data_IF_221415577166
#
_entry.id   IF_221415577166
#
_cell.length_a   1.000
_cell.length_b   1.000
_cell.length_c   1.000
_cell.angle_alpha   90.00
_cell.angle_beta   90.00
_cell.angle_gamma   90.00
#
_symmetry.space_group_name_H-M   'P 1'
#
loop_
_entity.id
_entity.type
_entity.pdbx_description
1 polymer ?
#
# COMPACT_ATOMS: atom_id res chain seq x y z
N UNK A 1 -9.98 7.25 62.56
CA UNK A 1 -9.49 7.51 61.54
C UNK A 1 -8.80 6.07 60.20
N UNK A 2 -8.65 5.21 60.14
CA UNK A 2 -8.42 3.91 59.54
C UNK A 2 -9.55 4.30 58.70
N UNK A 3 -10.65 4.32 58.75
CA UNK A 3 -11.74 4.09 57.92
C UNK A 3 -11.51 5.05 56.65
N UNK A 4 -10.88 6.67 57.00
CA UNK A 4 -11.47 7.69 56.13
C UNK A 4 -10.27 7.40 55.15
N UNK A 5 -8.62 6.79 55.42
CA UNK A 5 -7.92 6.27 55.02
C UNK A 5 -7.63 5.12 54.01
N UNK A 6 -8.44 4.52 54.60
CA UNK A 6 -8.35 3.38 53.42
C UNK A 6 -9.64 3.71 52.08
N UNK A 7 -10.69 4.90 52.52
CA UNK A 7 -11.50 5.41 51.27
C UNK A 7 -10.17 6.28 50.41
N UNK A 8 -9.69 6.79 50.92
CA UNK A 8 -8.79 7.66 50.14
C UNK A 8 -7.59 7.12 49.42
N UNK A 9 -7.10 5.96 50.06
CA UNK A 9 -6.55 4.95 49.41
C UNK A 9 -7.24 4.75 48.07
N UNK A 10 -8.61 4.00 47.97
CA UNK A 10 -8.80 3.50 47.02
C UNK A 10 -9.42 4.92 46.20
N UNK A 11 -9.70 5.70 46.22
CA UNK A 11 -9.65 6.87 45.48
C UNK A 11 -8.32 7.07 44.46
N UNK A 12 -7.42 7.17 45.14
CA UNK A 12 -5.80 7.55 44.54
C UNK A 12 -6.21 6.39 43.43
N UNK A 13 -6.05 4.98 44.05
CA UNK A 13 -5.64 3.56 43.05
C UNK A 13 -6.95 4.05 41.83
N UNK A 14 -8.27 4.66 42.36
CA UNK A 14 -9.07 4.31 41.04
C UNK A 14 -8.86 5.61 40.12
N UNK A 15 -8.19 6.90 40.90
CA UNK A 15 -7.86 7.61 40.10
C UNK A 15 -6.39 7.63 39.08
N UNK A 16 -5.46 7.51 39.27
CA UNK A 16 -4.38 6.15 38.67
C UNK A 16 -4.75 5.56 38.09
N UNK A 17 -5.51 4.54 38.12
CA UNK A 17 -5.79 3.24 37.11
C UNK A 17 -6.67 4.00 35.78
N UNK A 18 -7.56 5.35 36.14
CA UNK A 18 -8.02 6.43 34.91
C UNK A 18 -6.59 6.82 34.26
N UNK A 19 -6.22 7.64 35.02
CA UNK A 19 -5.39 8.34 34.67
C UNK A 19 -4.19 7.31 32.92
N UNK A 20 -3.87 6.03 34.06
CA UNK A 20 -2.68 5.34 32.79
C UNK A 20 -3.89 4.84 31.61
N UNK A 21 -5.00 5.11 31.69
CA UNK A 21 -5.91 4.34 30.72
C UNK A 21 -5.53 5.87 29.37
N UNK A 22 -5.43 7.17 29.75
CA UNK A 22 -5.24 7.64 28.85
C UNK A 22 -3.99 8.02 28.07
N UNK A 23 -3.09 7.21 28.90
CA UNK A 23 -1.40 7.19 28.92
C UNK A 23 -1.02 6.19 27.49
N UNK A 24 -2.09 5.19 26.64
CA UNK A 24 -1.85 4.23 26.15
C UNK A 24 -2.35 4.66 24.35
N UNK A 25 -2.95 6.02 24.09
CA UNK A 25 -3.34 6.14 22.84
C UNK A 25 -1.65 6.64 21.91
N UNK A 26 -1.05 5.59 21.35
CA UNK A 26 0.08 5.65 20.76
C UNK A 26 -1.57 6.62 19.13
N UNK A 27 -1.21 7.23 19.06
CA UNK A 27 -1.49 7.43 17.70
C UNK A 27 -0.64 7.33 16.77
N UNK A 28 -1.17 5.98 15.68
CA UNK A 28 -0.18 5.58 14.92
C UNK A 28 -0.31 6.66 13.96
N UNK A 29 0.22 7.62 12.89
CA UNK A 29 0.01 8.51 12.37
C UNK A 29 0.46 7.42 11.24
N UNK A 30 -0.43 7.21 10.17
CA UNK A 30 -1.18 5.90 9.21
C UNK A 30 -0.11 7.08 7.71
N UNK A 31 -0.21 8.27 8.22
CA UNK A 31 0.27 9.42 6.31
C UNK A 31 1.98 9.02 6.57
N UNK A 32 2.67 8.83 7.28
CA UNK A 32 4.25 8.50 7.35
C UNK A 32 4.61 7.17 6.80
N UNK A 33 3.46 6.15 6.67
CA UNK A 33 4.04 4.98 6.41
C UNK A 33 3.81 4.09 5.05
N UNK A 34 3.04 5.11 4.42
CA UNK A 34 2.93 4.78 2.31
C UNK A 34 4.38 4.90 2.03
N UNK A 35 5.37 6.03 1.92
CA UNK A 35 6.21 6.21 1.45
C UNK A 35 7.44 4.91 1.71
N UNK A 36 7.09 4.92 3.39
CA UNK A 36 8.21 3.68 3.69
C UNK A 36 7.78 2.53 3.34
N UNK A 37 6.92 2.13 3.33
CA UNK A 37 6.42 0.90 2.33
C UNK A 37 6.71 0.62 0.67
N UNK A 38 6.95 1.84 0.11
CA UNK A 38 6.90 1.83 -1.38
C UNK A 38 8.52 1.62 -1.59
N UNK A 39 9.23 2.25 -0.39
CA UNK A 39 11.13 2.35 -0.70
C UNK A 39 11.75 1.01 -0.22
N UNK A 40 10.57 0.10 0.45
CA UNK A 40 11.06 -1.47 0.71
C UNK A 40 10.69 -2.19 -0.05
N UNK A 41 9.68 -1.83 -0.68
CA UNK A 41 8.48 -3.00 -1.85
C UNK A 41 9.13 -2.41 -3.18
N UNK A 42 9.97 -1.54 -3.30
CA UNK A 42 10.20 -0.85 -4.44
C UNK A 42 10.66 -1.67 -5.45
N UNK A 43 11.13 -2.52 -5.25
CA UNK A 43 12.10 -3.87 -6.14
C UNK A 43 10.97 -5.15 -6.34
N UNK A 44 9.52 -5.19 -5.79
CA UNK A 44 8.64 -6.56 -6.28
C UNK A 44 8.09 -6.50 -7.59
N UNK A 45 8.19 -7.69 -7.35
CA UNK A 45 7.73 -8.08 -8.90
C UNK A 45 6.22 -8.52 -8.72
N UNK A 46 4.90 -8.25 -10.10
CA UNK A 46 3.96 -8.18 -9.86
C UNK A 46 3.56 -10.37 -9.68
N UNK A 47 3.01 -10.40 -8.20
CA UNK A 47 2.40 -12.12 -8.76
C UNK A 47 1.99 -12.47 -9.34
N UNK A 48 1.29 -11.89 -10.45
CA UNK A 48 0.67 -12.88 -11.23
C UNK A 48 0.50 -11.61 -12.61
N UNK A 49 0.47 -11.72 -13.98
CA UNK A 49 -0.16 -11.23 -15.12
C UNK A 49 -1.33 -11.42 -15.55
N UNK A 50 -2.36 -10.25 -15.01
CA UNK A 50 -4.04 -10.82 -15.15
C UNK A 50 -4.81 -9.31 -15.03
N UNK A 51 -6.03 -9.40 -14.50
CA UNK A 51 -6.96 -8.41 -14.45
C UNK A 51 -7.24 -8.14 -13.13
N UNK A 52 -6.94 -6.82 -12.81
CA UNK A 52 -7.14 -6.65 -11.21
C UNK A 52 -8.66 -6.41 -11.34
N UNK A 53 -9.32 -7.34 -10.44
CA UNK A 53 -11.04 -7.66 -10.59
C UNK A 53 -11.74 -7.20 -9.25
N UNK A 54 -11.07 -7.48 -8.08
CA UNK A 54 -11.25 -6.97 -6.58
C UNK A 54 -10.17 -6.21 -5.89
N UNK A 55 -10.36 -5.29 -5.06
CA UNK A 55 -9.42 -3.96 -4.65
C UNK A 55 -9.72 -4.69 -2.64
N UNK A 56 -8.68 -4.23 -2.64
CA UNK A 56 -8.30 -4.63 -0.45
C UNK A 56 -9.63 -3.59 -0.55
N UNK A 57 -9.98 -3.75 0.95
CA UNK A 57 -11.64 -3.19 1.62
C UNK A 57 -12.72 -3.33 1.19
N UNK A 58 -12.79 -4.02 -0.31
CA UNK A 58 -13.81 -4.42 -0.64
C UNK A 58 -14.55 -5.33 0.07
N UNK A 59 -15.97 -5.70 -0.09
CA UNK A 59 -16.85 -6.98 0.55
C UNK A 59 -17.24 -6.52 1.87
N UNK A 60 -17.65 -5.13 1.92
CA UNK A 60 -17.84 -4.61 3.42
C UNK A 60 -16.65 -4.33 4.52
N UNK A 61 -15.13 -4.35 3.83
CA UNK A 61 -14.18 -4.25 4.39
C UNK A 61 -12.94 -5.78 5.22
N UNK A 62 -13.73 -6.57 4.16
CA UNK A 62 -13.77 -8.23 4.36
C UNK A 62 -12.63 -8.52 3.47
N UNK A 63 -12.53 -7.89 2.54
CA UNK A 63 -11.36 -8.41 1.59
C UNK A 63 -10.10 -7.58 2.20
N UNK A 64 -9.05 -8.65 2.32
CA UNK A 64 -8.17 -8.41 2.83
C UNK A 64 -6.45 -8.62 1.93
N UNK A 65 -6.61 -8.48 0.78
CA UNK A 65 -5.77 -8.52 -0.48
C UNK A 65 -6.67 -7.63 -1.59
N UNK A 66 -6.60 -8.14 -3.03
CA UNK A 66 -6.47 -8.14 -4.37
C UNK A 66 -6.54 -9.15 -5.09
N UNK A 67 -7.76 -9.21 -6.06
CA UNK A 67 -8.30 -10.69 -6.72
C UNK A 67 -7.68 -10.50 -8.02
N UNK A 68 -6.70 -11.00 -8.54
CA UNK A 68 -5.95 -10.84 -10.25
C UNK A 68 -6.31 -12.10 -10.60
N UNK A 69 -7.61 -11.51 -11.82
CA UNK A 69 -8.12 -12.62 -12.79
C UNK A 69 -7.36 -13.41 -13.67
N UNK A 70 -7.06 -14.68 -13.89
CA UNK A 70 -5.93 -15.21 -14.85
C UNK A 70 -6.70 -16.64 -15.52
N UNK A 71 -6.13 -17.26 -16.31
CA UNK A 71 -6.60 -18.49 -16.52
C UNK A 71 -6.10 -19.85 -15.40
N UNK A 72 -6.67 -21.01 -15.21
CA UNK A 72 -6.23 -21.71 -14.49
C UNK A 72 -5.05 -22.36 -14.55
N UNK A 73 -3.98 -22.66 -14.00
CA UNK A 73 -2.71 -22.91 -14.57
C UNK A 73 -1.98 -22.03 -14.89
N UNK A 74 -1.96 -20.66 -14.94
CA UNK A 74 -1.31 -19.33 -15.18
C UNK A 74 -0.20 -19.56 -13.98
N UNK A 75 0.66 -19.56 -14.28
CA UNK A 75 1.87 -19.43 -13.33
C UNK A 75 2.01 -17.90 -12.16
N UNK A 76 2.16 -18.20 -10.93
CA UNK A 76 2.39 -17.23 -9.76
C UNK A 76 3.29 -17.15 -9.24
N UNK A 77 4.11 -16.18 -9.16
CA UNK A 77 5.76 -15.97 -8.78
C UNK A 77 5.50 -15.03 -7.49
N UNK A 78 6.90 -15.36 -6.89
CA UNK A 78 7.11 -14.88 -5.54
C UNK A 78 7.81 -13.17 -5.70
N UNK A 79 7.06 -12.30 -4.88
CA UNK A 79 7.36 -10.76 -5.38
C UNK A 79 8.50 -10.32 -4.94
N UNK A 80 9.27 -11.14 -4.11
CA UNK A 80 10.44 -11.09 -3.59
C UNK A 80 10.64 -12.04 -2.98
N UNK A 81 12.30 -12.12 -3.12
CA UNK A 81 13.23 -13.33 -2.04
C UNK A 81 12.44 -13.54 -0.55
N UNK A 82 12.42 -14.76 -0.24
CA UNK A 82 12.19 -15.08 1.08
C UNK A 82 11.99 -16.72 1.21
N UNK A 83 11.35 -16.96 2.52
CA UNK A 83 11.54 -18.40 3.32
C UNK A 83 9.33 -18.51 3.37
N UNK A 84 9.20 -19.98 2.48
CA UNK A 84 7.98 -19.97 2.88
C UNK A 84 7.31 -20.63 4.13
N UNK A 85 6.56 -20.03 4.48
CA UNK A 85 6.01 -20.49 6.04
C UNK A 85 5.31 -21.14 6.26
N UNK A 86 4.54 -21.23 5.22
CA UNK A 86 3.35 -21.97 5.18
C UNK A 86 2.76 -22.64 3.24
N UNK A 87 2.74 -24.01 3.34
CA UNK A 87 2.25 -24.27 2.17
C UNK A 87 1.35 -25.44 2.00
N UNK A 88 -0.09 -25.15 2.05
CA UNK A 88 -1.27 -26.19 2.11
C UNK A 88 -2.24 -26.05 1.83
N UNK A 89 -3.10 -26.49 2.07
CA UNK A 89 -4.69 -26.85 1.58
C UNK A 89 -5.38 -26.17 2.79
N UNK A 90 -6.04 -25.09 2.35
CA UNK A 90 -7.18 -24.50 3.38
C UNK A 90 -8.69 -24.86 3.04
N UNK A 91 -10.09 -24.31 3.64
CA UNK A 91 -10.94 -24.73 3.72
C UNK A 91 -11.45 -23.18 2.90
N UNK A 92 -10.69 -22.18 3.39
CA UNK A 92 -11.30 -20.86 3.41
C UNK A 92 -10.91 -20.50 1.95
N UNK A 93 -8.98 -20.30 1.67
CA UNK A 93 -8.59 -20.51 0.78
C UNK A 93 -7.92 -20.94 -0.18
N UNK A 94 -8.22 -22.32 0.11
CA UNK A 94 -7.96 -23.36 -0.99
C UNK A 94 -6.92 -24.32 -0.94
N UNK A 95 -5.94 -24.02 -1.94
CA UNK A 95 -4.39 -23.88 -1.94
C UNK A 95 -3.64 -22.99 -1.74
N UNK A 96 -2.89 -22.71 -0.67
CA UNK A 96 -1.94 -21.45 -0.18
C UNK A 96 -0.86 -21.94 0.14
N UNK A 97 -0.01 -20.46 -0.49
CA UNK A 97 0.98 -20.46 -0.29
C UNK A 97 1.31 -19.17 0.74
N UNK A 98 2.42 -19.02 1.63
CA UNK A 98 2.52 -18.49 2.74
C UNK A 98 4.28 -17.86 2.33
N UNK A 99 4.83 -16.73 2.03
CA UNK A 99 6.30 -16.58 1.89
C UNK A 99 6.64 -15.08 2.59
N UNK A 100 7.38 -15.71 3.83
CA UNK A 100 7.97 -14.29 4.50
C UNK A 100 9.03 -14.01 3.99
N UNK A 101 9.19 -12.64 3.75
CA UNK A 101 10.33 -11.48 3.21
C UNK A 101 11.19 -10.61 4.39
N UNK A 102 12.45 -10.57 3.85
CA UNK A 102 13.90 -10.12 4.79
C UNK A 102 13.11 -8.54 5.13
N UNK A 103 12.29 -7.83 4.46
CA UNK A 103 11.64 -6.38 4.59
C UNK A 103 10.64 -6.08 6.29
N UNK A 104 10.55 -7.52 6.47
CA UNK A 104 9.23 -7.85 7.79
C UNK A 104 8.06 -7.80 7.30
N UNK A 105 7.60 -8.02 5.60
CA UNK A 105 6.41 -8.41 5.21
C UNK A 105 6.28 -10.01 4.92
N UNK A 106 5.14 -10.42 4.94
CA UNK A 106 4.68 -12.19 4.14
C UNK A 106 3.38 -11.73 3.81
N UNK A 107 3.53 -12.52 2.65
CA UNK A 107 2.99 -12.69 1.51
C UNK A 107 2.17 -13.31 0.87
N UNK A 108 0.85 -13.73 0.64
CA UNK A 108 0.07 -15.03 0.83
C UNK A 108 -0.93 -14.63 -0.55
N UNK A 109 -0.56 -16.14 -1.06
CA UNK A 109 -1.01 -16.79 -2.63
C UNK A 109 -2.03 -17.97 -2.24
N UNK A 110 -3.16 -17.40 -2.78
CA UNK A 110 -4.51 -18.30 -2.73
C UNK A 110 -5.69 -18.44 -3.32
N UNK A 111 -6.35 -19.50 -3.52
CA UNK A 111 -7.17 -19.89 -4.81
C UNK A 111 -6.47 -20.71 -5.61
N UNK A 112 -5.22 -21.22 -5.49
CA UNK A 112 -4.26 -21.83 -6.46
C UNK A 112 -5.00 -23.38 -6.77
N UNK A 113 -4.87 -23.61 -7.85
CA UNK A 113 -4.76 -24.92 -8.34
C UNK A 113 -3.98 -25.67 -8.04
N UNK A 114 -2.42 -25.78 -8.26
CA UNK A 114 -1.32 -26.26 -7.81
C UNK A 114 -0.45 -25.32 -6.90
N UNK A 115 0.44 -26.12 -5.86
CA UNK A 115 1.60 -25.51 -5.09
C UNK A 115 2.33 -25.86 -5.55
N UNK A 116 3.38 -25.30 -6.33
CA UNK A 116 4.74 -25.92 -6.20
C UNK A 116 6.32 -25.84 -5.72
N UNK A 117 5.91 -25.33 -4.14
CA UNK A 117 7.10 -25.06 -2.77
C UNK A 117 6.50 -25.68 -1.86
N UNK A 118 7.33 -26.21 -1.03
CA UNK A 118 6.80 -26.82 0.15
C UNK A 118 7.48 -25.61 1.22
N UNK A 119 7.08 -25.75 3.14
CA UNK A 119 7.13 -25.32 3.89
C UNK A 119 8.69 -25.61 4.39
N UNK A 120 9.26 -24.49 4.74
CA UNK A 120 10.83 -24.05 4.77
C UNK A 120 11.71 -23.44 3.37
N UNK A 121 10.90 -24.10 2.24
CA UNK A 121 11.84 -23.32 1.24
C UNK A 121 12.27 -22.19 1.16
N UNK A 122 13.32 -21.77 0.73
CA UNK A 122 13.85 -20.50 0.33
C UNK A 122 13.24 -20.59 -1.08
N UNK A 123 12.97 -18.70 -1.22
CA UNK A 123 12.45 -18.69 -2.57
C UNK A 123 13.03 -17.17 -3.24
N UNK A 124 13.12 -17.30 -4.86
CA UNK A 124 14.05 -16.38 -5.39
C UNK A 124 13.07 -15.00 -5.78
N UNK A 125 12.74 -14.16 -5.65
CA UNK A 125 11.97 -12.97 -6.63
C UNK A 125 11.98 -13.31 -8.08
N UNK A 126 10.15 -13.77 -8.33
CA UNK A 126 10.22 -14.12 -9.46
C UNK A 126 10.07 -15.82 -9.82
N UNK A 127 10.53 -16.43 -8.91
CA UNK A 127 10.53 -18.20 -8.83
C UNK A 127 8.72 -18.30 -8.84
N UNK A 128 8.74 -19.00 -9.63
CA UNK A 128 7.25 -19.91 -9.95
C UNK A 128 7.04 -20.55 -8.82
N UNK A 129 5.73 -20.56 -7.65
CA UNK A 129 5.66 -20.98 -6.32
C UNK A 129 4.05 -21.34 -6.18
N UNK A 130 3.31 -21.80 -7.89
CA UNK A 130 1.96 -22.06 -7.76
C UNK A 130 1.32 -21.69 -9.22
N UNK A 131 -0.08 -22.19 -8.90
CA UNK A 131 -0.65 -21.99 -10.16
C UNK A 131 -2.00 -21.44 -9.81
N UNK A 132 -2.65 -20.42 -10.90
CA UNK A 132 -4.01 -19.90 -10.56
C UNK A 132 -4.94 -20.89 -10.77
N UNK A 133 -5.80 -20.78 -9.74
CA UNK A 133 -7.05 -21.66 -9.88
C UNK A 133 -8.48 -21.00 -8.98
N UNK A 134 -9.05 -21.91 -8.58
CA UNK A 134 -10.13 -21.93 -7.98
C UNK A 134 -10.47 -22.66 -6.72
N UNK A 135 -9.61 -22.82 -6.25
CA UNK A 135 -9.57 -23.60 -4.96
C UNK A 135 -10.50 -23.10 -3.60
N UNK A 136 -11.14 -23.93 -2.89
CA UNK A 136 -11.39 -22.72 -1.67
C UNK A 136 -13.05 -21.91 -1.89
N UNK A 137 -12.84 -20.97 -1.06
CA UNK A 137 -13.99 -20.18 -1.09
C UNK A 137 -14.12 -18.86 -2.52
N UNK A 138 -13.54 -19.22 -3.50
CA UNK A 138 -13.50 -18.79 -4.78
C UNK A 138 -14.53 -19.08 -6.02
N UNK A 139 -15.07 -17.66 -6.45
CA UNK A 139 -16.05 -17.78 -7.52
C UNK A 139 -15.91 -18.15 -8.77
N UNK A 140 -14.89 -18.23 -9.41
CA UNK A 140 -14.06 -18.13 -10.43
C UNK A 140 -12.17 -18.25 -10.42
N UNK A 141 -11.81 -18.53 -11.64
CA UNK A 141 -10.07 -18.46 -11.11
C UNK A 141 -9.18 -17.34 -11.34
N UNK A 142 -8.83 -17.06 -10.26
CA UNK A 142 -8.21 -15.83 -9.65
C UNK A 142 -6.75 -15.82 -9.18
N UNK A 143 -5.97 -15.51 -8.61
CA UNK A 143 -4.92 -15.23 -7.66
C UNK A 143 -5.77 -14.65 -6.71
N UNK A 144 -5.93 -14.74 -5.18
CA UNK A 144 -6.29 -14.02 -4.13
C UNK A 144 -4.60 -13.39 -3.43
N UNK A 145 -4.40 -12.56 -3.86
CA UNK A 145 -3.02 -11.78 -3.51
C UNK A 145 -3.09 -11.18 -1.93
N UNK A 146 -2.41 -11.39 -0.81
CA UNK A 146 -2.51 -10.53 0.94
C UNK A 146 -1.14 -10.20 0.72
N UNK A 147 -1.00 -8.85 1.41
CA UNK A 147 0.15 -8.12 1.97
C UNK A 147 0.06 -8.03 3.19
N UNK A 148 1.26 -8.46 4.17
CA UNK A 148 0.72 -8.50 5.71
C UNK A 148 2.09 -8.05 6.20
N UNK A 149 1.95 -6.87 7.06
CA UNK A 149 3.06 -6.02 7.68
C UNK A 149 3.12 -6.96 9.05
N UNK A 150 4.67 -7.54 8.87
CA UNK A 150 5.02 -8.87 9.83
C UNK A 150 4.17 -10.23 9.58
N UNK A 151 4.38 -10.87 10.51
CA UNK A 151 3.92 -12.61 10.25
C UNK A 151 2.12 -12.42 10.14
N UNK A 152 1.60 -12.87 9.26
CA UNK A 152 0.17 -13.11 9.02
C UNK A 152 -0.29 -13.78 10.66
N UNK A 153 -1.60 -13.37 10.76
CA UNK A 153 -2.23 -13.59 11.77
C UNK A 153 -3.90 -13.88 11.12
N UNK A 154 -4.48 -14.64 11.71
CA UNK A 154 -6.15 -14.86 11.53
C UNK A 154 -6.88 -13.83 11.59
N UNK A 155 -6.72 -12.99 12.20
CA UNK A 155 -7.52 -11.87 12.54
C UNK A 155 -7.22 -10.60 10.98
N UNK A 156 -6.38 -11.11 10.76
CA UNK A 156 -5.45 -10.63 9.59
C UNK A 156 -5.40 -8.96 9.49
N UNK A 157 -4.90 -8.34 11.00
CA UNK A 157 -5.12 -7.27 11.58
C UNK A 157 -3.97 -6.54 11.18
N UNK A 158 -3.21 -6.89 10.48
CA UNK A 158 -1.97 -6.01 9.98
C UNK A 158 -1.90 -6.19 8.50
N UNK A 159 -3.09 -6.87 7.65
CA UNK A 159 -3.09 -6.95 6.46
C UNK A 159 -3.18 -5.38 5.59
N UNK A 160 -1.95 -5.35 4.63
CA UNK A 160 -2.62 -3.74 3.74
C UNK A 160 -2.85 -3.99 2.50
N UNK A 161 -3.23 -2.44 2.08
CA UNK A 161 -3.31 -2.76 0.29
C UNK A 161 -2.26 -2.66 -0.37
N UNK A 162 -2.10 -4.57 -1.14
CA UNK A 162 -1.45 -4.71 -1.74
C UNK A 162 -0.46 -3.64 -2.72
N UNK A 163 -1.55 -3.18 -3.12
CA UNK A 163 -1.45 -2.19 -4.75
C UNK A 163 -0.05 -0.82 -4.27
N UNK A 164 -0.24 -0.91 -2.37
CA UNK A 164 1.06 0.22 -2.07
C UNK A 164 2.07 -0.39 -1.85
N UNK A 165 2.46 -1.54 -2.04
CA UNK A 165 3.75 -2.32 -2.50
C UNK A 165 4.29 -2.99 -3.68
N UNK A 166 3.37 -2.64 -4.52
CA UNK A 166 3.19 -3.07 -6.54
C UNK A 166 3.23 -2.04 -6.98
N UNK A 167 4.27 -2.09 -8.22
CA UNK A 167 4.36 -1.02 -8.71
C UNK A 167 2.82 -0.78 -9.91
N UNK A 168 2.35 -0.03 -9.83
CA UNK A 168 0.42 0.28 -10.05
C UNK A 168 0.89 1.02 -11.68
N UNK A 169 1.83 1.33 -11.91
CA UNK A 169 2.47 1.73 -13.31
C UNK A 169 1.96 0.76 -14.54
N UNK A 170 2.55 -0.48 -13.89
CA UNK A 170 2.58 -1.73 -14.89
C UNK A 170 1.01 -1.88 -15.38
N UNK A 171 -0.23 -1.39 -14.63
CA UNK A 171 -1.43 -1.42 -14.75
C UNK A 171 -2.02 -0.49 -15.98
N UNK A 172 -2.71 -1.34 -16.98
CA UNK A 172 -3.66 -0.67 -18.45
C UNK A 172 -4.90 -1.21 -18.23
N UNK A 173 -5.64 -0.17 -18.56
CA UNK A 173 -7.12 0.00 -17.89
C UNK A 173 -7.18 -1.86 -17.28
N UNK A 174 -6.80 -1.45 -16.18
CA UNK A 174 -6.83 -2.87 -15.28
C UNK A 174 -5.89 -3.80 -14.97
N UNK A 175 -5.42 -4.33 -16.47
CA UNK A 175 -4.29 -5.34 -16.80
C UNK A 175 -3.30 -5.32 -16.49
N UNK A 176 -2.60 -6.19 -15.54
CA UNK A 176 -1.03 -6.11 -15.78
C UNK A 176 -0.07 -6.60 -16.80
N UNK A 177 0.54 -5.49 -17.53
CA UNK A 177 0.89 -5.70 -18.42
C UNK A 177 2.68 -5.95 -18.28
N UNK A 178 2.56 -7.47 -18.58
CA UNK A 178 4.00 -8.20 -18.90
C UNK A 178 4.98 -7.13 -19.20
N UNK A 179 4.83 -6.47 -20.54
CA UNK A 179 5.58 -6.00 -21.15
C UNK A 179 5.85 -4.94 -20.52
N UNK A 180 5.42 -3.64 -19.73
CA UNK A 180 5.40 -2.60 -19.28
C UNK A 180 6.30 -3.17 -17.98
N UNK A 181 5.66 -4.17 -16.76
CA UNK A 181 6.61 -4.73 -15.60
C UNK A 181 8.37 -5.61 -16.31
N UNK A 182 8.52 -5.64 -17.47
CA UNK A 182 9.27 -5.73 -17.76
C UNK A 182 10.04 -4.37 -18.11
N UNK A 183 9.84 -4.11 -18.86
CA UNK A 183 10.61 -2.36 -19.20
C UNK A 183 10.82 -1.64 -18.34
N UNK A 184 10.02 -1.62 -17.24
CA UNK A 184 9.97 -1.02 -15.63
C UNK A 184 11.20 -1.39 -15.12
N UNK A 185 11.17 -2.53 -15.00
CA UNK A 185 12.22 -3.32 -13.80
C UNK A 185 13.26 -2.96 -14.57
N UNK A 186 13.40 -3.01 -16.06
CA UNK A 186 14.96 -3.03 -16.79
C UNK A 186 15.38 -1.45 -16.36
N UNK A 187 13.77 -0.20 -16.84
CA UNK A 187 14.81 0.49 -16.75
C UNK A 187 15.15 1.05 -14.77
N UNK A 188 14.79 0.81 -14.05
CA UNK A 188 14.69 0.46 -12.53
C UNK A 188 16.61 0.16 -12.30
N UNK A 189 16.72 -1.07 -12.73
CA UNK A 189 17.61 -1.87 -12.63
C UNK A 189 19.32 -0.95 -13.18
N UNK A 190 18.45 -0.17 -14.44
CA UNK A 190 19.64 0.55 -15.43
C UNK A 190 19.86 1.76 -14.19
N UNK A 191 18.73 2.47 -13.77
CA UNK A 191 18.79 3.54 -12.95
C UNK A 191 19.95 3.27 -11.79
N UNK A 192 19.65 1.98 -11.26
CA UNK A 192 20.37 1.85 -9.80
C UNK A 192 21.73 1.31 -10.15
N UNK A 193 21.75 0.63 -11.48
CA UNK A 193 23.37 0.16 -12.37
C UNK A 193 23.92 1.81 -11.94
N UNK A 194 23.62 2.48 -12.49
CA UNK A 194 24.05 3.98 -12.88
C UNK A 194 24.14 4.82 -11.59
N UNK A 195 23.65 4.51 -10.62
CA UNK A 195 23.46 5.35 -9.10
C UNK A 195 24.43 4.80 -8.59
N UNK A 196 24.68 3.60 -8.61
CA UNK A 196 25.83 2.73 -7.54
C UNK A 196 27.04 2.90 -8.26
N UNK A 197 28.08 3.72 -7.36
CA UNK A 197 29.73 3.87 -7.40
C UNK A 197 30.65 2.98 -7.80
N UNK A 198 31.22 2.94 -8.81
CA UNK A 198 32.56 2.08 -9.09
C UNK A 198 32.72 1.27 -8.01
N UNK A 199 32.80 1.47 -7.21
CA UNK A 199 33.50 0.64 -5.07
C UNK A 199 32.80 -0.52 -4.87
N UNK A 200 33.65 -1.38 -4.05
CA UNK A 200 33.12 -2.08 -3.80
C UNK A 200 31.98 -2.08 -2.53
N UNK A 201 31.17 -2.66 -2.42
CA UNK A 201 29.82 -2.55 -1.34
C UNK A 201 30.03 -2.13 -0.22
N UNK A 202 31.56 -2.88 0.47
CA UNK A 202 31.97 -2.60 1.74
C UNK A 202 32.52 -1.25 2.03
N UNK A 203 33.20 -0.61 1.06
CA UNK A 203 33.67 1.63 1.03
C UNK A 203 32.65 1.91 1.15
N UNK A 204 31.12 1.69 1.13
CA UNK A 204 30.40 2.80 0.96
C UNK A 204 29.78 3.14 2.19
N UNK A 205 30.27 4.82 2.36
CA UNK A 205 29.96 5.41 3.12
C UNK A 205 29.05 6.49 2.81
N UNK A 206 27.62 6.15 2.44
CA UNK A 206 26.42 7.16 2.32
C UNK A 206 25.86 7.28 3.25
N UNK A 207 25.34 8.21 3.71
CA UNK A 207 24.25 8.54 4.94
C UNK A 207 23.14 8.43 4.04
N UNK A 208 21.88 7.99 5.48
CA UNK A 208 20.63 7.64 5.06
C UNK A 208 20.25 8.65 4.41
N UNK A 209 19.98 10.02 4.57
CA UNK A 209 20.20 10.90 3.41
C UNK A 209 19.93 10.75 2.25
N UNK A 210 21.15 10.59 2.31
CA UNK A 210 21.90 10.30 0.19
C UNK A 210 21.34 8.82 -0.18
N UNK A 211 21.04 7.88 0.69
CA UNK A 211 20.39 6.90 -0.12
C UNK A 211 18.82 6.98 -0.30
N UNK A 212 18.50 8.30 0.63
CA UNK A 212 16.64 9.09 0.67
C UNK A 212 17.27 9.55 -0.80
N UNK A 213 18.01 10.85 -1.24
CA UNK A 213 18.45 11.37 -1.96
C UNK A 213 18.23 10.64 -3.12
N UNK A 214 18.83 9.20 -3.66
CA UNK A 214 19.40 8.68 -4.80
C UNK A 214 17.96 8.19 -5.06
N UNK A 215 17.39 7.57 -4.10
CA UNK A 215 16.23 6.74 -4.04
C UNK A 215 15.06 7.39 -4.47
N UNK A 216 15.16 8.63 -4.07
CA UNK A 216 13.95 9.72 -4.75
C UNK A 216 14.09 10.64 -5.89
N UNK A 217 15.68 10.52 -6.44
CA UNK A 217 16.29 11.16 -7.79
C UNK A 217 16.11 10.55 -8.57
N UNK A 218 15.78 9.16 -8.50
CA UNK A 218 15.83 8.07 -9.38
C UNK A 218 14.53 7.60 -9.76
N UNK A 219 13.17 8.08 -8.98
CA UNK A 219 12.24 7.37 -9.10
C UNK A 219 11.24 9.01 -9.51
N UNK A 220 11.64 9.97 -9.54
CA UNK A 220 11.48 10.85 -10.51
C UNK A 220 12.01 11.44 -11.86
N UNK A 221 12.42 10.46 -12.36
CA UNK A 221 12.60 10.38 -14.09
C UNK A 221 11.24 10.01 -14.10
N UNK A 222 10.12 9.32 -13.44
CA UNK A 222 8.80 8.88 -14.47
C UNK A 222 7.63 9.11 -13.42
N UNK A 223 7.58 10.13 -12.67
CA UNK A 223 6.31 10.77 -12.39
C UNK A 223 5.88 12.56 -13.07
N UNK A 224 6.46 13.15 -13.98
CA UNK A 224 6.70 14.02 -14.50
C UNK A 224 5.67 14.01 -16.11
N UNK A 225 6.34 12.98 -16.57
CA UNK A 225 6.05 12.78 -17.92
C UNK A 225 4.52 12.09 -18.27
N UNK A 226 3.68 12.04 -16.78
CA UNK A 226 2.32 11.33 -17.11
C UNK A 226 1.15 12.37 -17.12
N UNK A 227 1.20 13.70 -17.39
CA UNK A 227 -0.02 14.35 -17.61
C UNK A 227 0.03 15.34 -18.57
N UNK A 228 1.21 15.37 -19.49
CA UNK A 228 0.96 16.44 -20.78
C UNK A 228 0.85 15.95 -22.31
N UNK A 229 0.39 14.44 -22.99
CA UNK A 229 -0.04 13.87 -23.91
C UNK A 229 -2.00 14.25 -23.83
N UNK A 230 -2.14 15.15 -23.72
CA UNK A 230 -3.38 15.24 -24.04
C UNK A 230 -3.57 16.90 -23.72
N UNK A 231 -2.92 17.39 -24.89
CA UNK A 231 -3.51 19.09 -25.09
C UNK A 231 -2.15 20.24 -25.69
N UNK A 232 -1.82 19.43 -26.33
CA UNK A 232 -0.42 20.76 -27.52
C UNK A 232 -1.77 21.89 -27.54
N UNK A 233 -1.56 23.30 -27.22
CA UNK A 233 -1.64 23.87 -28.10
C UNK A 233 -1.39 25.23 -27.47
N UNK A 234 0.21 25.84 -27.11
CA UNK A 234 0.59 27.60 -27.24
C UNK A 234 0.61 27.58 -25.55
N UNK A 235 2.09 28.03 -25.21
CA UNK A 235 2.90 28.71 -25.26
C UNK A 235 3.28 29.73 -24.46
N UNK A 236 4.22 30.05 -23.14
CA UNK A 236 4.84 30.79 -22.69
C UNK A 236 5.81 30.95 -21.64
N UNK A 237 6.74 30.80 -21.13
CA UNK A 237 7.67 30.93 -19.96
C UNK A 237 8.62 32.79 -20.44
N UNK A 238 9.00 33.43 -19.38
CA UNK A 238 8.71 32.77 -18.02
C UNK A 238 8.82 34.23 -16.83
N UNK A 239 8.63 34.28 -15.77
CA UNK A 239 10.17 35.34 -14.82
C UNK A 239 10.09 35.05 -13.01
N UNK A 240 11.44 34.95 -12.75
CA UNK A 240 11.43 34.92 -11.61
C UNK A 240 11.51 35.81 -10.58
N UNK A 241 11.10 35.82 -9.48
CA UNK A 241 11.30 36.66 -8.44
C UNK A 241 11.28 36.02 -6.62
N UNK A 242 12.06 35.67 -6.35
CA UNK A 242 11.74 35.22 -4.78
C UNK A 242 10.77 35.85 -3.91
N UNK A 243 9.68 35.64 -3.25
CA UNK A 243 9.40 36.27 -1.69
C UNK A 243 9.01 35.03 -1.08
N UNK A 244 9.62 34.35 0.14
CA UNK A 244 8.76 34.01 1.29
C UNK A 244 7.50 32.83 1.11
N UNK A 245 7.90 31.72 1.49
CA UNK A 245 7.15 30.89 1.28
C UNK A 245 6.44 30.69 3.01
N UNK A 246 5.25 31.38 3.12
CA UNK A 246 3.84 31.35 3.84
C UNK A 246 3.40 29.99 2.83
N UNK A 247 3.35 28.57 3.16
CA UNK A 247 2.68 27.77 2.70
C UNK A 247 1.06 28.10 2.18
N UNK A 248 1.10 28.16 1.16
CA UNK A 248 -0.48 28.85 0.47
C UNK A 248 -1.63 27.88 0.43
N UNK A 249 -2.33 27.04 1.92
CA UNK A 249 -2.90 26.56 1.65
C UNK A 249 -4.23 26.69 0.52
N UNK A 250 -4.68 25.85 -0.76
CA UNK A 250 -5.33 26.10 -1.61
C UNK A 250 -7.03 25.25 -1.36
N UNK A 251 -7.83 26.14 -1.08
CA UNK A 251 -9.27 25.65 -0.76
C UNK A 251 -10.13 26.08 -1.83
N UNK A 252 -10.38 24.53 -1.74
CA UNK A 252 -11.40 24.14 -3.38
C UNK A 252 -12.53 23.75 -2.83
N UNK A 253 -13.44 24.57 -3.24
CA UNK A 253 -15.01 24.36 -2.89
C UNK A 253 -15.19 23.02 -4.46
N UNK A 254 -15.89 22.22 -4.08
CA UNK A 254 -16.47 20.95 -4.44
C UNK A 254 -18.10 20.74 -4.15
N UNK A 255 -18.80 20.94 -5.80
CA UNK A 255 -20.34 20.28 -5.16
C UNK A 255 -20.41 18.94 -5.81
N UNK A 256 -21.29 18.81 -4.56
CA UNK A 256 -21.75 16.81 -5.24
C UNK A 256 -22.12 16.88 -5.93
N UNK A 257 -22.12 15.96 -6.82
CA UNK A 257 -23.37 14.75 -8.17
C UNK A 257 -23.18 13.63 -8.03
N UNK A 258 -24.29 12.89 -8.82
CA UNK A 258 -24.33 11.73 -8.60
C UNK A 258 -23.07 10.87 -8.71
N UNK A 259 -22.85 10.23 -7.62
CA UNK A 259 -21.74 8.99 -7.80
C UNK A 259 -20.68 9.48 -7.21
N UNK A 260 -20.53 10.61 -6.83
CA UNK A 260 -19.17 11.21 -6.02
C UNK A 260 -19.79 10.19 -4.66
N UNK A 261 -18.31 10.14 -4.14
CA UNK A 261 -18.24 9.49 -2.65
C UNK A 261 -17.19 10.49 -2.01
N UNK A 262 -17.14 10.63 -0.52
CA UNK A 262 -16.09 10.83 0.14
C UNK A 262 -14.82 10.33 -0.04
N UNK A 263 -14.70 8.77 -0.39
CA UNK A 263 -13.02 7.88 -0.73
C UNK A 263 -12.54 8.71 -2.19
N UNK A 264 -14.12 8.84 -3.26
CA UNK A 264 -13.53 9.43 -4.55
C UNK A 264 -12.89 10.85 -4.84
N UNK A 265 -13.45 11.62 -3.85
CA UNK A 265 -12.71 13.09 -3.32
C UNK A 265 -11.38 12.73 -2.64
N UNK A 266 -11.03 12.16 -1.47
CA UNK A 266 -9.69 11.47 -0.75
C UNK A 266 -8.69 11.03 -1.81
N UNK A 267 -9.37 10.09 -2.61
CA UNK A 267 -7.90 10.07 -3.55
C UNK A 267 -7.92 11.29 -4.85
N UNK A 268 -8.99 11.78 -5.16
CA UNK A 268 -8.82 12.51 -6.14
C UNK A 268 -8.31 14.15 -5.89
N UNK A 269 -8.25 14.41 -4.60
CA UNK A 269 -7.40 15.37 -3.97
C UNK A 269 -6.23 14.95 -2.78
N UNK A 270 -5.67 13.92 -3.18
CA UNK A 270 -4.57 12.86 -2.12
C UNK A 270 -4.88 13.58 -0.96
N UNK A 271 -6.40 13.63 -0.20
CA UNK A 271 -6.21 14.03 0.95
C UNK A 271 -7.18 12.88 2.15
N UNK A 272 -7.17 12.81 3.23
CA UNK A 272 -7.99 11.81 3.90
C UNK A 272 -9.49 12.56 3.90
N UNK A 273 -9.87 10.53 3.82
CA UNK A 273 -12.04 11.03 4.33
C UNK A 273 -12.10 11.50 5.64
N UNK A 274 -10.57 11.20 6.37
CA UNK A 274 -11.47 12.17 7.99
C UNK A 274 -10.99 13.71 7.55
N UNK A 275 -10.05 13.97 6.93
CA UNK A 275 -9.56 15.73 6.63
C UNK A 275 -10.96 15.92 6.19
N UNK A 276 -11.32 15.99 5.09
CA UNK A 276 -12.93 16.22 4.29
C UNK A 276 -14.00 16.17 5.27
N UNK A 277 -13.67 14.88 6.31
CA UNK A 277 -15.00 15.16 7.31
C UNK A 277 -14.67 16.42 8.62
N UNK A 278 -13.63 16.55 8.81
CA UNK A 278 -13.46 17.20 9.65
C UNK A 278 -13.41 18.61 8.78
N UNK A 279 -12.85 19.42 7.95
CA UNK A 279 -13.00 20.83 7.35
C UNK A 279 -14.20 20.76 7.20
N UNK A 280 -15.48 20.00 7.05
CA UNK A 280 -16.81 19.94 6.19
C UNK A 280 -17.99 19.62 7.44
N UNK A 281 -17.35 19.38 8.34
CA UNK A 281 -18.06 18.89 10.07
C UNK A 281 -19.48 17.98 9.88
N UNK A 282 -18.78 17.01 8.77
CA UNK A 282 -19.40 15.86 8.64
C UNK A 282 -19.48 14.59 9.74
N UNK A 283 -20.75 14.26 10.06
CA UNK A 283 -20.57 13.29 11.28
C UNK A 283 -20.89 11.98 10.74
N UNK A 284 -20.97 11.48 9.28
CA UNK A 284 -20.98 10.45 8.40
C UNK A 284 -20.42 10.44 7.35
N UNK A 285 -20.15 9.72 6.71
CA UNK A 285 -19.75 9.75 5.08
C UNK A 285 -20.59 9.67 4.27
N UNK A 286 -22.24 9.86 4.68
CA UNK A 286 -22.68 10.14 3.95
C UNK A 286 -22.98 11.65 3.44
N UNK A 287 -22.62 11.98 2.07
CA UNK A 287 -22.66 13.00 1.46
C UNK A 287 -24.14 13.43 0.13
N UNK A 288 -24.44 14.31 -0.14
CA UNK A 288 -25.93 15.09 -0.51
C UNK A 288 -25.49 15.48 -1.47
N UNK A 289 -26.59 14.64 -2.83
CA UNK A 289 -26.28 15.55 -4.33
C UNK A 289 -26.74 17.08 -3.96
N UNK A 290 -26.02 18.11 -4.26
CA UNK A 290 -25.93 19.72 -4.13
C UNK A 290 -25.42 20.26 -2.52
N UNK A 291 -24.32 19.06 -2.14
CA UNK A 291 -23.66 19.66 -0.91
C UNK A 291 -22.52 20.01 -1.86
N UNK A 292 -22.21 21.18 -0.78
CA UNK A 292 -20.78 22.17 -1.12
C UNK A 292 -19.83 21.40 -0.30
N UNK A 293 -18.54 20.90 -0.38
CA UNK A 293 -17.41 20.43 0.63
C UNK A 293 -16.28 21.28 0.21
N UNK A 294 -15.68 21.39 1.53
CA UNK A 294 -14.16 22.29 1.45
C UNK A 294 -13.41 21.33 1.31
N UNK A 295 -12.13 21.36 0.16
CA UNK A 295 -11.19 20.46 0.41
C UNK A 295 -9.92 21.43 0.16
N UNK A 296 -9.36 21.25 1.35
CA UNK A 296 -7.86 21.91 1.43
C UNK A 296 -6.47 21.44 1.25
N UNK A 297 -5.75 21.91 0.23
CA UNK A 297 -4.90 21.09 0.20
C UNK A 297 -3.31 22.08 -0.31
N UNK A 298 -2.04 21.34 0.43
CA UNK A 298 -0.69 22.08 1.39
C UNK A 298 0.17 22.36 -0.54
#
# INVERSE_FOLDING_TARGET
MLDLSRRLLIVLIMGFCIACMFLSVKTVKAEEQSPIILAETIDWVWPVYGELTDHFGTRGGHHHGIDIAAPTGTDTFSVEDGTVTKSYYSSSYGHVVFIKHPEGFETVYAHLSERLVEEGQEIKKGDVIGKVGNTGRSRGAHLHFEVHMGDWNVEKTNSINPLHALDVSVLIDGKVSQAMAEKKQAEKMAVLSNALPDQPADQWNISEKEAEQLLSTSVIVSSKDYSEDVLEIQGKQPNQEEVKASKKMDNIVVEVTKGMTLWGLSEKYDVSVKSIKEWNKLSSDTIVIGQELSIIQE
#
